data_IF_263289822641
#
_entry.id   IF_263289822641
#
_cell.length_a   1.000
_cell.length_b   1.000
_cell.length_c   1.000
_cell.angle_alpha   90.00
_cell.angle_beta   90.00
_cell.angle_gamma   90.00
#
_symmetry.space_group_name_H-M   'P 1'
#
loop_
_entity.id
_entity.type
_entity.pdbx_description
1 polymer ?
#
# COMPACT_ATOMS: atom_id res chain seq x y z
N UNK A 1 3.22 9.86 -9.85
CA UNK A 1 2.18 9.40 -10.01
C UNK A 1 0.53 9.87 -9.29
N UNK A 2 -0.27 9.90 -10.20
CA UNK A 2 -1.46 11.01 -9.91
C UNK A 2 -1.85 10.16 -7.98
N UNK A 3 -2.79 11.20 -7.39
CA UNK A 3 -3.19 10.53 -5.90
C UNK A 3 -5.19 11.34 -6.05
N UNK A 4 -5.25 10.34 -6.05
CA UNK A 4 -7.14 10.55 -5.92
C UNK A 4 -7.89 9.98 -5.01
N UNK A 5 -8.87 10.42 -4.45
CA UNK A 5 -9.88 10.51 -3.61
C UNK A 5 -10.89 9.28 -3.87
N UNK A 6 -10.45 8.57 -4.88
CA UNK A 6 -11.45 7.62 -4.92
C UNK A 6 -13.10 7.33 -5.51
N UNK A 7 -13.05 8.05 -6.70
CA UNK A 7 -14.30 7.77 -7.68
C UNK A 7 -13.73 7.55 -9.25
N UNK A 8 -12.70 8.47 -9.28
CA UNK A 8 -11.88 8.49 -10.55
C UNK A 8 -10.62 8.02 -10.56
N UNK A 9 -9.93 7.57 -9.77
CA UNK A 9 -8.02 7.84 -9.36
C UNK A 9 -7.63 8.01 -10.91
N UNK A 10 -7.16 8.75 -11.23
CA UNK A 10 -6.25 9.78 -12.63
C UNK A 10 -6.08 7.99 -13.18
N UNK A 11 -6.76 7.26 -14.10
CA UNK A 11 -6.58 5.91 -14.57
C UNK A 11 -5.79 6.15 -16.00
N UNK A 12 -4.78 6.30 -16.29
CA UNK A 12 -3.75 6.10 -16.97
C UNK A 12 -3.22 4.57 -17.14
N UNK A 13 -2.63 3.91 -18.05
CA UNK A 13 -2.06 3.26 -18.39
C UNK A 13 -0.73 2.80 -17.13
N UNK A 14 -0.95 1.88 -16.32
CA UNK A 14 -0.21 1.72 -15.35
C UNK A 14 -0.45 2.03 -13.75
N UNK A 15 -1.09 3.05 -14.06
CA UNK A 15 -2.28 3.09 -12.49
C UNK A 15 -2.41 1.91 -11.72
N UNK A 16 -1.69 2.37 -10.44
CA UNK A 16 -2.55 1.42 -9.38
C UNK A 16 -3.28 2.23 -8.06
N UNK A 17 -4.43 1.27 -7.74
CA UNK A 17 -4.69 2.18 -6.83
C UNK A 17 -4.36 1.18 -5.70
N UNK A 18 -4.44 1.29 -4.62
CA UNK A 18 -4.37 0.92 -2.83
C UNK A 18 -5.82 0.86 -2.42
N UNK A 19 -6.74 0.10 -1.72
CA UNK A 19 -7.53 0.73 -1.03
C UNK A 19 -7.19 0.38 0.96
N UNK A 20 -7.18 1.45 1.10
CA UNK A 20 -6.96 1.05 2.69
C UNK A 20 -8.33 0.79 3.77
N UNK A 21 -8.64 -0.28 3.97
CA UNK A 21 -9.81 -0.39 4.70
C UNK A 21 -9.78 0.11 6.47
N UNK A 22 -10.83 0.61 7.09
CA UNK A 22 -10.64 0.83 8.29
C UNK A 22 -10.37 1.98 8.55
N UNK A 23 -9.67 2.40 9.65
CA UNK A 23 -9.00 3.62 10.36
C UNK A 23 -7.42 4.09 9.74
N UNK A 24 -6.84 2.74 8.87
CA UNK A 24 -5.58 2.83 8.36
C UNK A 24 -4.98 4.11 7.36
N UNK A 25 -4.02 4.62 7.31
CA UNK A 25 -3.01 5.75 6.82
C UNK A 25 -2.37 4.69 5.48
N UNK A 26 -2.49 5.31 4.78
CA UNK A 26 -1.43 5.30 3.47
C UNK A 26 -0.23 5.70 3.45
N UNK A 27 1.28 4.69 4.01
CA UNK A 27 2.47 5.00 4.17
C UNK A 27 3.12 4.99 2.69
N UNK A 28 3.74 6.04 2.66
CA UNK A 28 4.75 5.69 0.67
C UNK A 28 5.81 5.18 1.51
N UNK A 29 6.18 4.03 0.02
CA UNK A 29 7.63 3.25 0.78
C UNK A 29 8.65 3.98 0.51
N UNK A 30 9.44 4.08 1.44
CA UNK A 30 10.54 5.32 1.75
C UNK A 30 11.64 5.21 0.70
N UNK A 31 11.58 5.89 -0.11
CA UNK A 31 12.73 5.76 -1.13
C UNK A 31 12.44 5.42 -2.41
N UNK A 32 11.73 4.81 -2.56
CA UNK A 32 10.91 3.75 -4.23
C UNK A 32 9.82 3.88 -4.52
N UNK A 33 9.44 3.37 -5.49
CA UNK A 33 8.00 3.14 -5.85
C UNK A 33 7.25 1.77 -5.60
N UNK A 34 5.81 1.41 -5.26
CA UNK A 34 5.59 0.38 -4.79
C UNK A 34 6.09 -0.78 -5.92
N UNK A 35 6.31 -2.02 -5.31
CA UNK A 35 6.78 -2.71 -5.65
C UNK A 35 5.76 -3.84 -5.55
N UNK A 36 5.17 -5.05 -6.40
CA UNK A 36 4.50 -6.34 -6.08
C UNK A 36 4.54 -6.53 -4.60
N UNK A 37 5.57 -6.89 -4.34
CA UNK A 37 6.54 -7.96 -3.01
C UNK A 37 6.26 -7.12 -1.64
N UNK A 38 5.83 -5.93 -2.35
CA UNK A 38 5.37 -5.01 -0.90
C UNK A 38 3.73 -5.29 -0.78
N UNK A 39 2.65 -6.18 -1.54
CA UNK A 39 1.58 -6.75 -1.12
C UNK A 39 1.37 -7.58 -0.57
N UNK A 40 2.67 -8.60 -0.39
CA UNK A 40 2.73 -9.46 0.50
C UNK A 40 3.08 -9.02 1.95
N UNK A 41 3.77 -8.04 2.33
CA UNK A 41 3.50 -7.76 3.74
C UNK A 41 2.68 -6.38 3.87
N UNK A 42 1.73 -5.86 3.04
CA UNK A 42 0.95 -5.00 3.63
C UNK A 42 -0.49 -6.11 3.87
N UNK A 43 -0.62 -7.09 3.20
CA UNK A 43 -1.90 -8.14 3.48
C UNK A 43 -1.55 -9.02 5.00
N UNK A 44 -0.10 -8.80 5.26
CA UNK A 44 0.10 -9.65 6.85
C UNK A 44 -0.07 -8.47 7.79
N UNK A 45 -0.05 -7.12 7.31
CA UNK A 45 -0.18 -5.87 8.05
C UNK A 45 -1.52 -5.85 8.57
N UNK A 46 -2.46 -5.85 7.40
CA UNK A 46 -3.83 -6.10 7.52
C UNK A 46 -4.65 -6.82 8.43
N UNK A 47 -4.47 -7.73 7.88
CA UNK A 47 -4.53 -9.45 8.94
C UNK A 47 -4.32 -9.12 10.53
N UNK A 48 -3.00 -8.30 10.74
CA UNK A 48 -2.33 -8.30 12.08
C UNK A 48 -1.33 -8.73 12.31
N UNK A 49 -1.15 -9.64 11.39
CA UNK A 49 0.33 -10.62 11.49
C UNK A 49 1.60 -9.95 10.82
N UNK A 50 2.32 -9.07 11.47
CA UNK A 50 3.13 -8.20 11.19
C UNK A 50 4.87 -9.38 10.79
N UNK A 51 4.81 -9.26 9.38
CA UNK A 51 6.09 -10.41 9.42
C UNK A 51 7.15 -9.09 8.65
N UNK A 52 8.06 -9.79 9.26
CA UNK A 52 9.70 -8.53 9.44
C UNK A 52 10.76 -9.28 8.03
N UNK A 53 10.45 -10.75 8.07
CA UNK A 53 11.38 -11.25 6.98
C UNK A 53 10.85 -11.33 5.35
N UNK A 54 9.91 -10.52 5.55
CA UNK A 54 8.97 -10.81 4.16
C UNK A 54 10.35 -9.40 3.07
N UNK A 55 10.34 -10.07 1.68
CA UNK A 55 11.35 -8.77 1.30
C UNK A 55 10.57 -7.44 0.93
N UNK A 56 9.38 -7.18 1.00
CA UNK A 56 8.51 -5.95 0.79
C UNK A 56 8.12 -4.87 2.29
N UNK A 57 7.94 -3.92 1.76
CA UNK A 57 6.77 -3.20 2.89
C UNK A 57 5.95 -3.03 2.94
N UNK A 58 5.17 -2.92 4.14
CA UNK A 58 3.41 -2.95 4.28
C UNK A 58 3.73 -1.33 3.68
N UNK A 59 2.35 -0.84 3.03
CA UNK A 59 1.75 0.62 2.59
C UNK A 59 1.13 0.99 3.35
N UNK A 60 0.51 -0.19 5.02
CA UNK A 60 -0.04 0.43 5.68
C UNK A 60 0.71 1.21 7.02
N UNK A 61 0.44 2.01 7.81
CA UNK A 61 0.45 2.82 9.16
C UNK A 61 -0.77 2.76 9.85
N UNK A 62 -0.42 1.59 11.12
CA UNK A 62 -1.53 1.94 11.94
C UNK A 62 -1.07 2.91 12.88
N UNK A 63 -1.48 3.53 13.54
CA UNK A 63 -1.27 4.99 14.87
C UNK A 63 -1.76 4.01 16.00
#
# INVERSE_FOLDING_TARGET
>A
GGAGSGRSGNHIPGAGAIIIPRSGTYRAINGRNPHLVDVSATVCAAAGVPRKDLPGQSFLAYR
#
